data_IF_801610913815
#
_entry.id   IF_801610913815
#
_cell.length_a   1.000
_cell.length_b   1.000
_cell.length_c   1.000
_cell.angle_alpha   90.00
_cell.angle_beta   90.00
_cell.angle_gamma   90.00
#
_symmetry.space_group_name_H-M   'P 1'
#
loop_
_entity.id
_entity.type
_entity.pdbx_description
1 polymer ?
#
# COMPACT_ATOMS: atom_id res chain seq x y z
N UNK A 1 4.92 -25.89 -11.09
CA UNK A 1 6.30 -24.96 -10.85
C UNK A 1 5.92 -23.61 -10.90
N UNK A 2 5.71 -23.34 -11.92
CA UNK A 2 5.38 -21.78 -12.05
C UNK A 2 4.93 -20.30 -10.66
N UNK A 3 4.31 -21.19 -9.88
CA UNK A 3 3.72 -20.16 -8.65
C UNK A 3 4.45 -20.36 -8.03
N UNK A 4 5.75 -21.43 -7.09
CA UNK A 4 6.26 -21.49 -6.42
C UNK A 4 7.55 -20.55 -6.73
N UNK A 5 8.18 -20.37 -7.81
CA UNK A 5 9.27 -19.87 -8.98
C UNK A 5 8.71 -18.34 -8.96
N UNK A 6 7.41 -17.74 -8.75
CA UNK A 6 7.09 -15.99 -8.87
C UNK A 6 6.82 -16.02 -7.51
N UNK A 7 6.51 -16.88 -6.70
CA UNK A 7 6.33 -15.83 -4.67
C UNK A 7 8.01 -15.92 -4.73
N UNK A 8 9.15 -16.60 -4.81
CA UNK A 8 10.30 -16.77 -4.93
C UNK A 8 10.82 -15.40 -5.09
N UNK A 9 10.51 -14.75 -6.62
CA UNK A 9 10.90 -13.84 -7.60
C UNK A 9 10.34 -12.54 -6.49
N UNK A 10 9.04 -12.57 -6.25
CA UNK A 10 8.67 -11.40 -5.45
C UNK A 10 9.68 -11.39 -3.76
N UNK A 11 9.94 -12.20 -3.19
CA UNK A 11 10.61 -12.43 -2.19
C UNK A 11 12.11 -11.61 -2.27
N UNK A 12 12.70 -12.26 -3.30
CA UNK A 12 14.28 -11.49 -3.79
C UNK A 12 14.17 -9.87 -4.31
N UNK A 13 13.14 -9.71 -5.25
CA UNK A 13 12.72 -8.34 -4.70
C UNK A 13 12.83 -7.60 -3.11
N UNK A 14 11.84 -7.92 -2.58
CA UNK A 14 11.06 -7.43 -1.39
C UNK A 14 12.62 -7.44 -0.26
N UNK A 15 13.58 -8.53 -0.79
CA UNK A 15 15.16 -8.19 0.08
C UNK A 15 16.22 -7.22 -0.43
N UNK A 16 15.74 -7.16 -2.18
CA UNK A 16 16.44 -6.02 -2.21
C UNK A 16 15.82 -4.46 -2.69
N UNK A 17 15.06 -4.37 -2.63
CA UNK A 17 14.40 -3.25 -1.95
C UNK A 17 14.54 -2.90 -0.51
N UNK A 18 14.44 -3.90 0.39
CA UNK A 18 14.47 -3.79 1.75
C UNK A 18 16.12 -2.87 1.73
N UNK A 19 17.05 -3.92 1.15
CA UNK A 19 18.41 -3.33 1.27
C UNK A 19 18.69 -1.90 1.16
N UNK A 20 18.16 -1.71 -0.01
CA UNK A 20 18.51 -0.36 -1.25
C UNK A 20 17.80 0.73 0.11
N UNK A 21 16.85 0.22 0.95
CA UNK A 21 16.61 1.22 1.32
C UNK A 21 16.74 1.99 2.81
N UNK A 22 17.72 0.47 3.56
CA UNK A 22 18.47 0.79 4.25
C UNK A 22 20.11 1.67 3.87
N UNK A 23 20.27 1.13 3.49
CA UNK A 23 21.34 1.99 2.31
C UNK A 23 21.14 3.51 2.28
N UNK A 24 20.07 4.35 1.79
CA UNK A 24 19.72 5.68 2.02
C UNK A 24 19.96 6.10 3.04
N UNK A 25 18.74 5.33 4.08
CA UNK A 25 18.80 5.51 5.14
C UNK A 25 20.08 6.13 5.67
N UNK A 26 21.20 5.62 5.52
CA UNK A 26 22.32 5.60 6.52
C UNK A 26 23.31 6.25 5.91
N UNK A 27 23.08 6.36 4.45
CA UNK A 27 23.60 7.87 3.66
C UNK A 27 23.21 8.88 4.43
N UNK A 28 22.05 9.45 4.36
CA UNK A 28 21.05 10.22 4.66
C UNK A 28 21.77 10.99 5.98
N UNK A 29 21.68 9.84 7.00
CA UNK A 29 22.58 10.06 8.62
C UNK A 29 23.87 10.46 8.36
N UNK A 30 24.59 10.03 7.83
CA UNK A 30 25.95 10.15 7.75
C UNK A 30 26.00 11.45 6.78
N UNK A 31 25.19 12.17 6.11
CA UNK A 31 25.34 13.40 5.30
C UNK A 31 24.68 14.56 6.29
N UNK A 32 23.88 14.16 7.22
CA UNK A 32 23.57 14.88 7.72
C UNK A 32 24.58 15.67 9.27
N UNK A 33 25.33 14.52 9.55
CA UNK A 33 26.25 14.37 10.50
C UNK A 33 27.59 15.19 9.89
N UNK A 34 27.97 15.27 8.59
CA UNK A 34 28.53 15.83 7.66
C UNK A 34 28.85 17.21 7.39
N UNK A 35 27.27 17.50 7.45
CA UNK A 35 27.22 18.63 7.02
C UNK A 35 26.74 19.41 5.94
N UNK A 36 26.64 18.54 5.08
CA UNK A 36 26.47 19.16 3.16
C UNK A 36 25.25 19.34 2.59
N UNK A 37 24.64 19.62 2.96
CA UNK A 37 23.17 20.51 2.64
C UNK A 37 22.63 20.19 1.25
N UNK A 38 23.30 20.03 0.62
CA UNK A 38 23.34 20.02 -0.83
C UNK A 38 23.43 18.80 -1.34
N UNK A 39 24.28 17.73 -1.01
CA UNK A 39 24.10 16.67 -0.97
C UNK A 39 23.34 15.47 -0.22
N UNK A 40 22.46 16.24 1.33
CA UNK A 40 21.30 15.95 1.89
C UNK A 40 19.92 16.05 1.35
N UNK A 41 19.49 17.19 0.34
CA UNK A 41 18.76 17.52 -0.33
C UNK A 41 18.44 16.46 -1.29
N UNK A 42 19.52 16.42 -2.25
CA UNK A 42 19.33 15.09 -3.43
C UNK A 42 19.35 14.04 -2.74
N UNK A 43 19.79 13.12 -1.59
CA UNK A 43 19.72 12.13 -0.73
C UNK A 43 18.03 12.10 -0.25
N UNK A 44 17.83 13.13 0.19
CA UNK A 44 16.07 13.22 0.90
C UNK A 44 15.01 13.13 -0.51
N UNK A 45 15.76 13.38 -1.81
CA UNK A 45 14.86 13.76 -2.85
C UNK A 45 14.91 12.60 -3.79
N UNK A 46 15.70 11.75 -3.64
CA UNK A 46 15.65 10.03 -4.17
C UNK A 46 15.19 9.46 -3.17
N UNK A 47 14.75 9.48 -1.87
CA UNK A 47 14.07 8.80 -1.24
C UNK A 47 12.30 9.00 -1.41
N UNK A 48 12.00 10.01 -1.89
CA UNK A 48 10.80 10.38 -1.89
C UNK A 48 10.20 9.95 -3.69
N UNK A 49 10.96 9.72 -4.15
CA UNK A 49 10.63 9.09 -5.65
C UNK A 49 10.75 7.54 -5.43
N UNK A 50 11.76 7.10 -4.71
CA UNK A 50 11.43 5.42 -4.53
C UNK A 50 10.45 5.26 -3.20
N UNK A 51 10.00 6.25 -2.54
CA UNK A 51 8.57 5.93 -1.99
C UNK A 51 7.02 5.79 -2.52
N UNK A 52 7.47 7.25 -3.60
CA UNK A 52 6.45 6.65 -4.46
C UNK A 52 6.15 5.52 -5.72
N UNK A 53 7.46 5.36 -5.76
CA UNK A 53 7.87 4.16 -6.62
C UNK A 53 7.06 2.77 -5.73
N UNK A 54 7.64 2.60 -5.01
CA UNK A 54 7.27 1.32 -3.84
C UNK A 54 5.83 1.13 -4.06
N UNK A 55 5.16 2.59 -3.38
CA UNK A 55 3.97 3.46 -3.16
C UNK A 55 3.00 1.93 -4.00
N UNK A 56 3.43 2.73 -5.57
CA UNK A 56 3.00 2.12 -6.57
C UNK A 56 2.75 0.84 -6.79
N UNK A 57 4.21 -0.20 -6.88
CA UNK A 57 4.17 -1.75 -7.07
C UNK A 57 3.45 -2.45 -5.58
N UNK A 58 3.25 -1.80 -4.49
CA UNK A 58 2.25 -2.19 -3.88
C UNK A 58 0.78 -2.26 -3.97
N UNK A 59 0.04 -0.94 -4.60
CA UNK A 59 -0.88 -1.27 -5.19
C UNK A 59 -1.04 -2.16 -6.17
N UNK A 60 -0.13 -2.19 -7.16
CA UNK A 60 -0.02 -3.23 -8.53
C UNK A 60 0.06 -4.74 -7.84
N UNK A 61 0.73 -4.94 -6.65
CA UNK A 61 0.48 -6.44 -6.45
C UNK A 61 -0.70 -6.63 -5.79
N UNK A 62 -1.62 -5.37 -4.68
CA UNK A 62 -2.38 -5.71 -4.03
C UNK A 62 -3.77 -6.20 -5.55
N UNK A 63 -3.63 -5.62 -6.36
CA UNK A 63 -4.61 -5.83 -7.56
C UNK A 63 -4.62 -7.17 -8.21
N UNK A 64 -3.52 -7.44 -8.30
CA UNK A 64 -2.53 -8.99 -8.70
C UNK A 64 -3.50 -9.77 -7.72
N UNK A 65 -3.03 -9.84 -6.22
CA UNK A 65 -3.55 -10.57 -5.29
C UNK A 65 -5.39 -10.52 -5.08
N UNK A 66 -5.98 -9.39 -5.58
CA UNK A 66 -7.25 -9.56 -5.49
C UNK A 66 -7.83 -10.57 -6.88
N UNK A 67 -7.30 -9.82 -8.37
CA UNK A 67 -7.59 -10.87 -9.19
C UNK A 67 -7.48 -12.38 -9.20
N UNK A 68 -6.20 -13.13 -8.53
CA UNK A 68 -5.88 -14.40 -8.12
C UNK A 68 -7.26 -15.01 -7.29
N UNK A 69 -7.82 -13.95 -5.85
CA UNK A 69 -8.53 -14.57 -5.14
C UNK A 69 -9.79 -14.43 -5.83
N UNK A 70 -10.35 -13.82 -6.89
CA UNK A 70 -11.43 -13.48 -7.54
C UNK A 70 -11.61 -14.62 -8.34
N UNK A 71 -10.83 -15.07 -9.28
CA UNK A 71 -10.87 -16.42 -9.74
C UNK A 71 -10.52 -18.02 -9.01
N UNK A 72 -10.40 -17.78 -7.56
CA UNK A 72 -10.58 -18.65 -6.63
C UNK A 72 -11.94 -18.51 -6.66
N UNK A 73 -12.51 -17.57 -5.98
CA UNK A 73 -13.89 -17.31 -5.65
C UNK A 73 -14.57 -17.86 -6.65
N UNK A 74 -14.40 -17.13 -7.31
CA UNK A 74 -15.41 -17.25 -9.01
C UNK A 74 -15.28 -18.91 -9.07
N UNK A 75 -14.53 -19.61 -9.24
CA UNK A 75 -14.78 -21.20 -9.44
C UNK A 75 -15.26 -21.92 -8.17
N UNK A 76 -15.32 -21.61 -7.19
CA UNK A 76 -16.18 -22.18 -5.79
C UNK A 76 -17.74 -21.94 -6.07
N UNK A 77 -18.00 -20.15 -6.07
CA UNK A 77 -19.28 -19.57 -6.08
C UNK A 77 -19.56 -19.15 -8.01
N UNK A 78 -19.64 -19.89 -8.66
CA UNK A 78 -20.36 -19.14 -10.16
C UNK A 78 -21.04 -18.62 -9.80
N UNK A 79 -22.23 -18.49 -9.33
CA UNK A 79 -23.26 -17.39 -9.38
C UNK A 79 -23.26 -16.26 -8.72
N UNK A 80 -22.37 -16.03 -8.11
CA UNK A 80 -22.10 -14.61 -7.24
C UNK A 80 -21.12 -13.67 -8.32
N UNK A 81 -22.08 -12.94 -8.69
CA UNK A 81 -21.04 -11.55 -9.38
C UNK A 81 -20.20 -11.28 -8.41
N UNK A 82 -19.06 -10.81 -8.71
CA UNK A 82 -18.15 -9.91 -8.19
C UNK A 82 -17.73 -8.98 -8.86
N UNK A 83 -17.29 -7.60 -8.47
CA UNK A 83 -17.09 -6.64 -9.05
C UNK A 83 -15.22 -7.08 -9.44
N UNK A 84 -15.02 -6.73 -10.67
CA UNK A 84 -13.92 -7.09 -11.11
C UNK A 84 -12.62 -6.38 -10.70
N UNK A 85 -12.89 -5.02 -10.36
CA UNK A 85 -11.69 -4.31 -10.21
C UNK A 85 -11.83 -3.42 -8.94
N UNK A 86 -12.14 -3.40 -7.95
CA UNK A 86 -12.76 -3.50 -5.83
C UNK A 86 -11.39 -1.65 -6.10
N UNK A 87 -10.46 -1.90 -6.60
CA UNK A 87 -9.61 -0.39 -7.19
C UNK A 87 -9.89 0.84 -7.72
N UNK A 88 -10.60 0.27 -8.43
CA UNK A 88 -11.19 1.63 -9.06
C UNK A 88 -12.31 2.49 -8.41
N UNK A 89 -11.80 3.93 -8.01
CA UNK A 89 -12.69 4.25 -7.64
C UNK A 89 -14.18 4.75 -8.18
N UNK A 90 -15.15 4.40 -8.02
CA UNK A 90 -16.29 4.33 -8.65
C UNK A 90 -17.18 5.92 -8.03
N UNK A 91 -17.65 6.25 -9.47
CA UNK A 91 -18.24 7.62 -9.22
C UNK A 91 -19.75 7.08 -7.91
N UNK A 92 -20.23 6.36 -7.70
CA UNK A 92 -21.28 6.20 -7.14
C UNK A 92 -21.08 6.13 -5.84
N UNK A 93 -19.96 5.50 -5.50
CA UNK A 93 -19.32 5.50 -4.24
C UNK A 93 -19.34 7.25 -3.75
N UNK A 94 -18.99 8.00 -4.64
CA UNK A 94 -19.11 9.10 -3.99
C UNK A 94 -20.21 10.05 -4.36
N UNK A 95 -20.94 9.19 -4.52
CA UNK A 95 -22.53 9.65 -4.51
C UNK A 95 -22.91 9.54 -2.96
N UNK A 96 -22.76 8.61 -1.93
CA UNK A 96 -23.21 8.03 -1.00
C UNK A 96 -22.93 9.35 0.34
N UNK A 97 -23.63 10.05 0.56
CA UNK A 97 -23.35 10.98 1.79
C UNK A 97 -22.41 10.42 2.86
N UNK A 98 -21.73 10.30 3.42
CA UNK A 98 -21.06 9.62 4.37
C UNK A 98 -21.43 10.46 5.60
N UNK A 99 -21.78 9.84 6.80
CA UNK A 99 -22.59 10.31 7.88
C UNK A 99 -21.46 10.57 8.70
N UNK A 100 -20.72 12.34 8.76
CA UNK A 100 -19.56 12.92 9.73
C UNK A 100 -19.99 12.65 10.73
N UNK A 101 -20.59 12.14 11.53
CA UNK A 101 -20.98 12.77 13.24
C UNK A 101 -22.07 10.95 13.22
N UNK A 102 -21.72 10.31 13.48
CA UNK A 102 -22.62 9.06 14.18
C UNK A 102 -21.98 9.20 15.67
N UNK A 103 -23.16 9.71 16.51
CA UNK A 103 -23.55 9.83 18.30
C UNK A 103 -23.63 8.66 18.48
N UNK A 104 -22.22 7.67 18.82
CA UNK A 104 -22.39 6.41 19.67
C UNK A 104 -23.24 7.30 21.39
N UNK A 105 -23.95 5.71 21.51
CA UNK A 105 -24.59 6.54 22.45
C UNK A 105 -24.62 6.06 23.68
N UNK A 106 -23.00 6.83 23.71
CA UNK A 106 -22.69 6.81 25.38
C UNK A 106 -23.47 7.93 26.12
N UNK A 107 -24.16 7.97 26.36
CA UNK A 107 -25.29 8.52 26.90
C UNK A 107 -25.33 7.79 28.45
N UNK A 108 -24.26 9.05 29.46
CA UNK A 108 -24.18 9.10 31.18
C UNK A 108 -25.65 9.05 31.24
N UNK A 109 -26.36 8.38 31.56
CA UNK A 109 -28.15 8.70 32.55
C UNK A 109 -27.14 9.35 33.86
N UNK A 110 -28.36 10.84 33.79
CA UNK A 110 -28.07 12.11 34.62
C UNK A 110 -28.77 11.27 35.97
N UNK A 111 -27.88 11.74 37.04
CA UNK A 111 -27.92 10.99 37.91
C UNK A 111 -28.88 12.35 38.25
N UNK A 112 -30.43 11.91 38.82
CA UNK A 112 -31.10 12.38 40.37
C UNK A 112 -31.01 12.85 40.87
#
# INVERSE_FOLDING_TARGET
>A
MALLDRVHDAGRLVTIMGNRASHLEAEIENLKSEGDPKQLAAAHQRVTELQADNAKKMSELGEYGYRVALVYFQAQYPDLEMDSNPFTKKPEDSMVPMETRQEFGDSVPAEE
#
